data_IF_308269619425
#
_entry.id   IF_308269619425
#
_cell.length_a   1.000
_cell.length_b   1.000
_cell.length_c   1.000
_cell.angle_alpha   90.00
_cell.angle_beta   90.00
_cell.angle_gamma   90.00
#
_symmetry.space_group_name_H-M   'P 1'
#
loop_
_entity.id
_entity.type
_entity.pdbx_description
1 polymer ?
#
# COMPACT_ATOMS: atom_id res chain seq x y z
N UNK A 1 10.56 4.15 -26.47
CA UNK A 1 11.00 3.13 -25.07
C UNK A 1 12.27 3.85 -24.35
N UNK A 2 11.84 4.21 -23.38
CA UNK A 2 12.56 5.13 -22.97
C UNK A 2 12.20 5.66 -20.99
N UNK A 3 11.76 5.00 -20.28
CA UNK A 3 10.60 5.70 -19.40
C UNK A 3 11.51 4.63 -17.64
N UNK A 4 12.30 6.11 -16.82
CA UNK A 4 13.39 5.82 -15.95
C UNK A 4 12.53 4.94 -15.10
N UNK A 5 11.31 5.36 -14.62
CA UNK A 5 10.43 5.06 -13.22
C UNK A 5 9.09 4.34 -14.04
N UNK A 6 8.18 3.25 -13.53
CA UNK A 6 6.95 3.15 -13.76
C UNK A 6 6.73 2.78 -12.13
N UNK A 7 5.03 3.59 -12.03
CA UNK A 7 4.32 3.21 -11.05
C UNK A 7 3.04 2.53 -11.37
N UNK A 8 2.73 1.31 -11.05
CA UNK A 8 1.63 0.39 -10.99
C UNK A 8 0.25 1.54 -10.18
N UNK A 9 -0.60 1.73 -10.45
CA UNK A 9 -1.83 2.12 -9.96
C UNK A 9 -2.92 1.58 -9.39
N UNK A 10 -2.13 -0.05 -9.26
CA UNK A 10 -3.08 -1.23 -8.54
C UNK A 10 -1.98 -2.24 -8.04
N UNK A 11 -2.80 -3.23 -7.04
CA UNK A 11 -1.90 -4.01 -6.55
C UNK A 11 -0.93 -5.00 -7.98
N UNK A 12 0.61 -5.00 -7.41
CA UNK A 12 1.53 -6.00 -8.14
C UNK A 12 1.72 -6.86 -7.51
N UNK A 13 1.66 -8.44 -8.13
CA UNK A 13 2.32 -9.53 -7.78
C UNK A 13 3.74 -9.55 -7.40
N UNK A 14 4.82 -8.85 -8.29
CA UNK A 14 5.84 -8.87 -8.46
C UNK A 14 6.67 -7.38 -8.14
N UNK A 15 6.22 -6.62 -8.29
CA UNK A 15 6.70 -5.09 -7.94
C UNK A 15 6.33 -4.45 -6.34
N UNK A 16 7.22 -4.18 -5.75
CA UNK A 16 7.12 -3.93 -4.38
C UNK A 16 6.03 -2.69 -4.30
N UNK A 17 5.23 -2.99 -3.08
CA UNK A 17 3.97 -2.07 -3.04
C UNK A 17 4.67 -0.99 -1.68
N UNK A 18 3.97 0.59 -2.45
CA UNK A 18 4.26 1.43 -1.11
C UNK A 18 3.01 1.86 -0.84
N UNK A 19 2.73 2.33 0.70
CA UNK A 19 1.24 3.64 1.13
C UNK A 19 2.35 4.55 1.73
N UNK A 20 1.92 5.17 1.29
CA UNK A 20 2.28 6.58 1.83
C UNK A 20 2.05 7.01 3.22
N UNK A 21 2.93 7.37 4.58
CA UNK A 21 2.22 7.16 5.76
C UNK A 21 2.98 6.23 6.56
N UNK A 22 3.59 4.75 5.56
CA UNK A 22 3.13 3.56 6.32
C UNK A 22 4.64 2.68 6.17
N UNK A 23 5.15 2.78 4.47
CA UNK A 23 6.62 2.30 4.36
C UNK A 23 6.93 3.02 2.97
N UNK A 24 6.88 3.85 2.44
CA UNK A 24 7.70 5.29 1.58
C UNK A 24 9.15 5.26 1.56
N UNK A 25 9.53 4.78 3.52
CA UNK A 25 10.75 5.27 3.80
C UNK A 25 11.56 3.71 3.10
N UNK A 26 11.01 2.62 2.84
CA UNK A 26 11.56 1.43 2.42
C UNK A 26 11.93 1.50 1.15
N UNK A 27 11.57 2.49 0.23
CA UNK A 27 11.88 2.33 -1.23
C UNK A 27 13.46 2.93 -1.59
N UNK A 28 13.67 1.50 -2.09
CA UNK A 28 15.00 1.88 -2.03
C UNK A 28 15.83 2.33 -4.01
N UNK A 29 15.26 3.10 -4.77
CA UNK A 29 15.31 3.24 -5.67
C UNK A 29 14.86 2.70 -6.70
N UNK A 30 13.97 1.47 -6.83
CA UNK A 30 13.21 0.80 -7.42
C UNK A 30 12.64 1.13 -8.59
N UNK A 31 12.63 0.59 -10.04
CA UNK A 31 12.84 1.35 -11.33
C UNK A 31 11.10 0.84 -11.97
N UNK A 32 10.14 -0.26 -11.60
CA UNK A 32 8.80 -0.88 -10.93
C UNK A 32 8.60 -0.93 -9.52
N UNK A 33 7.23 0.12 -9.20
CA UNK A 33 7.15 0.32 -8.07
C UNK A 33 5.43 0.01 -8.21
N UNK A 34 4.12 -0.01 -6.96
CA UNK A 34 3.13 -0.31 -7.28
C UNK A 34 2.85 0.70 -5.68
N UNK A 35 1.31 1.88 -6.29
CA UNK A 35 0.98 2.25 -5.18
C UNK A 35 -0.45 1.67 -4.71
N UNK A 36 -0.19 -0.11 -4.53
CA UNK A 36 -0.97 -0.35 -4.03
C UNK A 36 -2.51 -0.59 -4.63
N UNK A 37 -3.54 -0.97 -3.92
CA UNK A 37 -4.68 -0.47 -4.08
C UNK A 37 -5.32 0.86 -2.86
N UNK A 38 -7.18 1.50 -3.81
CA UNK A 38 -7.41 1.98 -2.89
C UNK A 38 -7.77 1.36 -1.42
N UNK A 39 -8.33 0.54 -1.41
CA UNK A 39 -8.67 0.16 0.23
C UNK A 39 -7.48 -0.17 1.32
N UNK A 40 -6.22 -0.68 0.57
CA UNK A 40 -4.79 -1.01 0.84
C UNK A 40 -4.61 0.20 1.98
N UNK A 41 -4.39 1.58 0.94
CA UNK A 41 -3.86 2.79 1.16
C UNK A 41 -5.24 3.32 2.17
N UNK A 42 -6.47 3.05 2.34
CA UNK A 42 -7.34 3.34 3.59
C UNK A 42 -6.81 2.53 4.47
N UNK A 43 -6.95 1.30 4.80
CA UNK A 43 -6.31 0.53 5.81
C UNK A 43 -5.54 0.47 6.40
N UNK A 44 -4.11 0.36 5.69
CA UNK A 44 -2.77 0.43 5.95
C UNK A 44 -3.01 1.65 7.14
N UNK A 45 -2.85 2.25 6.55
CA UNK A 45 -2.30 3.96 7.67
C UNK A 45 -3.16 3.62 9.21
N UNK A 46 -4.60 3.43 9.24
CA UNK A 46 -5.15 3.20 9.90
C UNK A 46 -4.92 1.59 11.05
N UNK A 47 -4.43 0.71 10.47
CA UNK A 47 -3.70 -0.28 10.67
C UNK A 47 -2.12 -0.33 11.69
N UNK A 48 -1.47 0.71 11.03
CA UNK A 48 -0.39 0.82 11.22
C UNK A 48 -0.57 1.83 13.33
N UNK A 49 -1.74 2.74 13.27
CA UNK A 49 -1.75 3.34 14.51
C UNK A 49 -1.97 2.42 15.37
N UNK A 50 -3.09 1.94 15.51
CA UNK A 50 -3.67 0.76 15.84
C UNK A 50 -2.74 -0.08 16.27
N UNK A 51 -1.99 -0.73 15.55
CA UNK A 51 -0.92 -1.50 16.06
C UNK A 51 0.31 -1.27 16.50
N UNK A 52 0.87 0.06 16.19
CA UNK A 52 1.90 0.42 16.94
C UNK A 52 1.45 1.09 18.79
N UNK A 53 0.16 1.51 18.92
CA UNK A 53 -0.17 2.06 20.34
C UNK A 53 -0.73 0.84 20.70
N UNK A 54 -1.45 -0.30 20.30
CA UNK A 54 -2.36 -1.15 20.81
C UNK A 54 -2.17 -2.68 20.83
N UNK A 55 -1.13 -3.02 19.86
CA UNK A 55 -1.17 -4.18 19.33
C UNK A 55 -2.38 -4.68 18.20
N UNK A 56 -2.16 -5.15 17.00
CA UNK A 56 -3.40 -5.78 16.92
C UNK A 56 -3.04 -7.34 16.74
N UNK A 57 -4.01 -8.11 17.50
CA UNK A 57 -3.37 -9.60 17.70
C UNK A 57 -3.88 -10.07 16.14
N UNK A 58 -5.44 -9.98 16.17
CA UNK A 58 -6.13 -10.10 14.59
C UNK A 58 -7.08 -9.27 14.10
N UNK A 59 -7.21 -9.26 12.89
CA UNK A 59 -8.13 -8.31 11.99
C UNK A 59 -8.71 -9.09 10.72
N UNK A 60 -10.48 -8.68 11.32
CA UNK A 60 -11.17 -8.99 9.80
C UNK A 60 -12.10 -7.48 9.10
N UNK A 61 -11.45 -7.18 7.49
CA UNK A 61 -12.07 -6.05 7.15
C UNK A 61 -13.13 -6.69 6.28
N UNK A 62 -14.55 -5.09 5.96
CA UNK A 62 -14.67 -5.77 4.89
C UNK A 62 -14.93 -4.10 4.34
N UNK A 63 -15.10 -3.62 2.88
CA UNK A 63 -15.36 -2.74 2.22
C UNK A 63 -16.46 -2.07 1.53
N UNK A 64 -17.38 -1.20 1.89
CA UNK A 64 -18.21 -1.11 1.13
C UNK A 64 -17.58 -0.48 -0.02
N UNK A 65 -17.31 -0.73 -1.54
CA UNK A 65 -16.67 -0.25 -1.90
C UNK A 65 -17.89 0.55 -3.08
N UNK A 66 -17.47 1.40 -4.08
CA UNK A 66 -18.41 1.61 -4.69
C UNK A 66 -17.87 0.45 -6.37
N UNK A 67 -19.43 0.89 -7.22
CA UNK A 67 -19.09 0.37 -8.36
C UNK A 67 -17.34 1.27 -9.25
N UNK A 68 -16.31 0.07 -10.08
CA UNK A 68 -15.85 1.03 -10.43
C UNK A 68 -15.33 -0.46 -11.87
#
# INVERSE_FOLDING_TARGET
>A
AGAKKVVISAPSKDAPMFVIGVNEDKYANEDIVSNASCTTNCLAPLAKVINDKFGILEGLMTTVHATT
#
